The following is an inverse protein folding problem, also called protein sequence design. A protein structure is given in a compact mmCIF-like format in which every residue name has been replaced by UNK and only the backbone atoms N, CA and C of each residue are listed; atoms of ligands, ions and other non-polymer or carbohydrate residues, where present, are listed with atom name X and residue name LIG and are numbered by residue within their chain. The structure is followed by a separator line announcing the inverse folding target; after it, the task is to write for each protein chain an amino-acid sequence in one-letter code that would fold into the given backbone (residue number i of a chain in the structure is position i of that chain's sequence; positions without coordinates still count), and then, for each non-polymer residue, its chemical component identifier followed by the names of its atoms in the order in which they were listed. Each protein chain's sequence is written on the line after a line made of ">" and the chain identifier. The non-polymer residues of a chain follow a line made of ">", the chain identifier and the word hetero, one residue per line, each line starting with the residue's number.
data_IF_690617552891
#
_entry.id   IF_690617552891
#
_cell.length_a   1.000
_cell.length_b   1.000
_cell.length_c   1.000
_cell.angle_alpha   90.00
_cell.angle_beta   90.00
_cell.angle_gamma   90.00
#
_symmetry.space_group_name_H-M   'P 1'
#
loop_
_entity.id
_entity.type
_entity.pdbx_description
1 polymer ?
#
# COMPACT_ATOMS: atom_id res chain seq x y z
N UNK A 1 47.62 8.78 36.88
CA UNK A 1 47.67 7.84 36.30
C UNK A 1 46.41 7.03 36.79
N UNK A 2 45.00 7.63 35.88
CA UNK A 2 44.75 7.10 34.55
C UNK A 2 44.52 5.63 34.41
N UNK A 3 43.39 5.22 34.59
CA UNK A 3 42.81 4.01 34.10
C UNK A 3 40.90 4.02 34.31
N UNK A 4 40.34 4.81 33.96
CA UNK A 4 40.12 4.77 32.70
C UNK A 4 39.37 3.65 32.09
N UNK A 5 37.97 3.49 31.60
CA UNK A 5 37.29 2.65 31.16
C UNK A 5 37.28 1.19 30.79
N UNK A 6 36.25 0.14 31.37
CA UNK A 6 36.08 -0.87 30.35
C UNK A 6 34.25 -0.73 31.31
N UNK A 7 33.70 0.44 30.63
CA UNK A 7 32.41 -0.14 30.33
C UNK A 7 32.15 -0.50 29.38
N UNK A 8 31.88 -2.17 28.97
CA UNK A 8 30.98 -2.66 28.43
C UNK A 8 29.70 -2.08 27.75
N UNK A 9 29.92 -0.96 27.06
CA UNK A 9 28.85 -0.65 26.22
C UNK A 9 27.85 -1.87 26.15
N UNK A 10 26.78 -2.36 26.73
CA UNK A 10 26.31 -3.12 26.00
C UNK A 10 24.88 -2.07 25.14
N UNK A 11 25.37 -1.70 24.24
CA UNK A 11 24.99 -0.86 22.88
C UNK A 11 23.38 -2.10 22.32
N UNK A 12 22.21 -1.92 22.28
CA UNK A 12 21.58 -2.92 21.76
C UNK A 12 21.95 -2.23 20.47
N UNK A 13 22.50 -3.66 19.85
CA UNK A 13 22.55 -3.61 18.21
C UNK A 13 20.74 -3.67 17.97
N UNK A 14 20.65 -2.50 17.62
CA UNK A 14 19.32 -1.79 17.26
C UNK A 14 19.25 -2.60 15.72
N UNK A 15 18.78 -4.05 15.74
CA UNK A 15 18.19 -4.75 14.59
C UNK A 15 17.25 -3.79 13.68
N UNK A 16 18.68 -2.99 12.51
CA UNK A 16 18.04 -2.21 11.29
C UNK A 16 16.93 -3.39 10.76
N UNK A 17 15.81 -3.56 11.66
CA UNK A 17 14.73 -3.73 10.17
C UNK A 17 14.62 -3.49 9.09
N UNK A 18 14.78 -4.81 8.51
CA UNK A 18 15.62 -3.90 6.69
C UNK A 18 14.34 -3.36 6.02
N UNK A 19 14.88 -2.78 5.34
CA UNK A 19 13.55 -1.82 4.90
C UNK A 19 13.27 -2.67 3.77
N UNK A 20 11.96 -3.58 4.04
CA UNK A 20 11.16 -4.32 3.32
C UNK A 20 10.59 -3.80 2.00
N UNK A 21 10.59 -4.74 0.85
CA UNK A 21 10.14 -4.25 -0.51
C UNK A 21 9.18 -3.79 -0.56
N UNK A 22 7.93 -3.48 0.40
CA UNK A 22 6.77 -2.70 0.70
C UNK A 22 6.82 -1.16 1.35
N UNK A 23 8.08 -1.21 2.00
CA UNK A 23 8.32 0.57 2.33
C UNK A 23 8.56 0.74 1.16
N UNK A 24 9.02 0.88 -0.03
CA UNK A 24 9.11 1.54 -0.89
C UNK A 24 7.78 2.19 -1.46
N UNK A 25 6.44 1.59 -0.88
CA UNK A 25 5.62 2.53 -1.28
C UNK A 25 4.71 3.26 -0.20
N UNK A 26 5.10 4.45 0.00
CA UNK A 26 4.40 5.44 0.99
C UNK A 26 3.19 6.27 1.02
N UNK A 27 3.15 6.51 -0.64
CA UNK A 27 2.16 7.25 -0.92
C UNK A 27 1.39 6.54 -2.42
N UNK A 28 0.07 6.75 -2.32
CA UNK A 28 -1.02 6.47 -3.43
C UNK A 28 -1.55 8.02 -3.58
N UNK A 29 -1.72 7.87 -5.35
CA UNK A 29 -2.49 9.07 -5.89
C UNK A 29 -2.95 7.92 -6.98
N UNK A 30 -4.80 8.89 -6.68
CA UNK A 30 -5.70 7.78 -7.15
C UNK A 30 -6.76 8.68 -8.25
N UNK A 31 -7.30 8.02 -8.88
CA UNK A 31 -8.34 8.69 -9.79
C UNK A 31 -9.26 7.67 -9.87
N UNK A 32 -10.63 8.39 -10.08
CA UNK A 32 -11.93 8.10 -10.41
C UNK A 32 -11.98 8.31 -11.61
N UNK A 33 -12.43 7.62 -12.77
CA UNK A 33 -13.17 7.68 -14.07
C UNK A 33 -13.98 6.96 -14.17
N UNK A 34 -15.06 7.43 -15.19
CA UNK A 34 -16.21 6.76 -15.73
C UNK A 34 -16.27 8.01 -17.43
N UNK A 35 -16.14 6.53 -18.00
CA UNK A 35 -16.07 6.12 -19.36
C UNK A 35 -14.80 7.22 -19.77
N UNK A 36 -13.50 6.88 -19.08
CA UNK A 36 -12.29 7.58 -18.84
C UNK A 36 -12.27 9.08 -19.11
N UNK A 37 -13.28 10.10 -18.40
CA UNK A 37 -13.59 11.17 -18.15
C UNK A 37 -12.91 10.92 -16.09
N UNK A 38 -12.08 11.72 -16.07
CA UNK A 38 -11.77 12.34 -14.55
C UNK A 38 -12.30 12.52 -13.67
N UNK A 39 -13.62 12.09 -12.79
CA UNK A 39 -14.23 12.82 -11.78
C UNK A 39 -13.53 13.52 -10.90
N UNK A 40 -12.80 12.57 -10.44
CA UNK A 40 -12.03 12.53 -8.69
C UNK A 40 -10.82 12.14 -8.53
N UNK A 41 -9.45 13.02 -8.04
CA UNK A 41 -8.58 13.20 -7.46
C UNK A 41 -8.38 12.54 -6.13
N UNK A 42 -7.63 11.70 -5.58
CA UNK A 42 -7.23 11.92 -4.42
C UNK A 42 -6.03 11.26 -3.93
N UNK A 43 -5.38 11.71 -3.00
CA UNK A 43 -3.76 11.51 -2.91
C UNK A 43 -3.72 11.48 -1.26
N UNK A 44 -2.75 10.05 -0.64
CA UNK A 44 -2.95 9.98 0.51
C UNK A 44 -1.71 9.14 0.92
N UNK A 45 -1.08 9.28 1.74
CA UNK A 45 -0.20 8.57 2.60
C UNK A 45 -0.79 7.06 3.41
N UNK A 46 0.04 6.01 2.85
CA UNK A 46 -0.72 4.47 3.25
C UNK A 46 -0.43 4.52 4.47
N UNK A 47 -1.11 3.95 5.48
CA UNK A 47 -1.19 3.63 6.38
C UNK A 47 0.05 1.74 6.58
N UNK A 48 0.48 1.63 7.79
CA UNK A 48 1.11 0.80 8.09
C UNK A 48 0.22 0.36 9.06
N UNK A 49 0.02 -1.15 8.21
CA UNK A 49 -0.95 -2.11 8.89
C UNK A 49 -0.53 -3.48 9.77
N UNK A 50 -0.03 -3.93 11.39
CA UNK A 50 0.42 -5.13 11.33
C UNK A 50 -0.59 -6.24 11.23
N UNK A 51 0.36 -7.53 10.51
CA UNK A 51 -0.72 -8.83 10.03
C UNK A 51 0.04 -9.58 10.99
N UNK A 52 -0.39 -10.62 10.77
CA UNK A 52 0.34 -12.32 11.69
C UNK A 52 1.27 -12.54 10.93
N UNK A 53 1.47 -12.23 9.95
CA UNK A 53 3.00 -12.71 8.82
C UNK A 53 3.64 -11.20 8.82
N UNK A 54 3.32 -10.05 8.89
CA UNK A 54 4.32 -8.92 9.68
C UNK A 54 3.78 -7.71 8.97
N UNK A 55 4.34 -6.89 8.65
CA UNK A 55 3.57 -5.49 8.04
C UNK A 55 3.16 -5.79 6.54
N UNK A 56 1.93 -4.89 6.46
CA UNK A 56 1.59 -3.97 5.15
C UNK A 56 0.69 -2.71 4.90
N UNK A 57 1.05 -2.20 3.46
CA UNK A 57 0.64 -0.85 3.77
C UNK A 57 -1.03 -1.00 3.16
N UNK A 58 -1.49 -0.03 3.52
CA UNK A 58 -2.77 0.25 3.32
C UNK A 58 -3.83 1.72 3.36
N UNK A 59 -4.39 1.62 2.20
CA UNK A 59 -5.23 2.46 1.83
C UNK A 59 -7.11 2.74 1.76
N UNK A 60 -7.55 3.35 2.13
CA UNK A 60 -8.69 3.66 1.94
C UNK A 60 -9.51 5.16 1.61
N UNK A 61 -10.04 5.24 0.31
CA UNK A 61 -10.29 6.10 -0.09
C UNK A 61 -11.90 6.02 -0.56
N UNK A 62 -12.39 7.02 -0.20
CA UNK A 62 -14.23 7.01 -0.21
C UNK A 62 -14.14 8.23 -1.31
N UNK A 63 -14.50 8.09 -2.22
CA UNK A 63 -14.98 8.51 -3.71
C UNK A 63 -16.09 9.50 -3.68
N UNK A 64 -17.17 8.61 -3.60
CA UNK A 64 -18.19 9.20 -3.82
C UNK A 64 -19.07 9.51 -2.43
N UNK A 65 -20.15 10.47 -2.26
CA UNK A 65 -21.00 10.63 -1.32
C UNK A 65 -21.98 9.75 -0.40
N UNK A 66 -22.65 10.03 0.11
CA UNK A 66 -24.00 9.28 0.95
C UNK A 66 -24.95 8.77 -0.54
N UNK A 67 -24.97 9.32 -1.62
CA UNK A 67 -25.89 8.90 -2.52
C UNK A 67 -24.98 7.55 -3.31
N UNK A 68 -23.92 7.99 -3.73
CA UNK A 68 -23.38 7.26 -4.79
C UNK A 68 -21.71 6.38 -3.97
N UNK A 69 -21.95 6.41 -3.08
CA UNK A 69 -20.93 4.95 -1.85
C UNK A 69 -20.11 4.45 -3.23
N UNK A 70 -19.25 5.59 -3.50
CA UNK A 70 -17.72 4.86 -4.10
C UNK A 70 -16.92 4.77 -3.37
N UNK A 71 -16.31 3.02 -3.10
CA UNK A 71 -15.21 3.64 -1.81
C UNK A 71 -14.07 2.52 -2.42
N UNK A 72 -12.90 2.63 -2.38
CA UNK A 72 -11.61 1.55 -2.84
C UNK A 72 -10.53 1.71 -1.74
N UNK A 73 -10.46 0.29 -1.44
CA UNK A 73 -9.62 -0.26 -0.79
C UNK A 73 -8.06 -0.95 -1.59
N UNK A 74 -6.92 -0.47 -0.69
CA UNK A 74 -5.80 -1.07 -1.47
C UNK A 74 -5.08 -1.61 -0.12
N UNK A 75 -5.08 -2.78 -0.26
CA UNK A 75 -3.62 -3.75 0.73
C UNK A 75 -2.72 -4.23 -0.11
N UNK A 76 -1.21 -3.63 0.33
CA UNK A 76 -0.04 -3.84 -0.17
C UNK A 76 0.95 -5.16 0.91
N UNK A 77 0.95 -6.88 0.92
CA UNK A 77 1.58 -7.18 1.62
C UNK A 77 2.81 -8.16 0.91
N UNK A 78 3.97 -8.81 1.70
CA UNK A 78 4.40 -9.41 0.90
C UNK A 78 4.51 -10.61 0.80
N UNK A 79 4.46 -11.32 -0.18
CA UNK A 79 4.25 -12.69 -0.84
C UNK A 79 4.91 -13.58 -0.11
N UNK A 80 4.64 -14.47 1.17
CA UNK A 80 5.40 -15.26 1.73
C UNK A 80 5.57 -16.58 1.46
N UNK A 81 4.74 -17.11 0.18
CA UNK A 81 4.15 -17.96 -0.17
C UNK A 81 4.73 -18.00 -1.79
N UNK A 82 5.39 -17.24 -2.08
CA UNK A 82 5.32 -17.19 -3.29
C UNK A 82 6.91 -17.81 -3.99
N UNK A 83 6.73 -17.98 -5.14
CA UNK A 83 8.28 -18.62 -5.43
C UNK A 83 9.19 -17.75 -6.24
N UNK A 84 8.74 -16.46 -6.15
CA UNK A 84 9.57 -15.14 -6.60
C UNK A 84 9.48 -14.30 -5.09
N UNK A 85 11.40 -14.20 -5.17
CA UNK A 85 12.03 -13.66 -3.86
C UNK A 85 11.38 -12.78 -4.20
N UNK A 86 11.12 -11.44 -2.63
CA UNK A 86 10.62 -9.81 -2.70
C UNK A 86 9.58 -9.78 -3.43
N UNK A 87 8.55 -10.74 -4.12
CA UNK A 87 7.45 -10.20 -4.43
C UNK A 87 6.20 -9.81 -3.50
N UNK A 88 5.42 -8.91 -4.20
CA UNK A 88 4.11 -8.24 -2.82
C UNK A 88 3.18 -9.01 -3.55
N UNK A 89 1.95 -8.68 -3.16
CA UNK A 89 0.67 -8.97 -3.33
C UNK A 89 0.18 -7.66 -3.27
N UNK A 90 -0.56 -7.53 -4.26
CA UNK A 90 -1.85 -6.18 -4.58
C UNK A 90 -3.15 -6.53 -4.08
N UNK A 91 -4.01 -6.21 -3.06
CA UNK A 91 -5.04 -6.58 -3.04
C UNK A 91 -5.68 -5.32 -3.18
N UNK A 92 -7.11 -5.12 -4.36
CA UNK A 92 -7.74 -3.86 -4.13
C UNK A 92 -9.14 -4.38 -4.38
N UNK A 93 -9.88 -3.87 -3.27
CA UNK A 93 -11.15 -3.60 -3.45
C UNK A 93 -12.03 -2.35 -3.97
N UNK A 94 -12.82 -2.23 -5.01
CA UNK A 94 -13.97 -1.35 -5.69
C UNK A 94 -15.41 -1.34 -4.99
N UNK A 95 -15.93 -0.80 -4.34
CA UNK A 95 -16.75 -1.08 -3.76
C UNK A 95 -18.19 0.21 -4.48
N UNK A 96 -19.02 -0.15 -5.37
CA UNK A 96 -19.85 0.96 -5.76
C UNK A 96 -21.95 0.36 -4.93
N UNK A 97 -22.38 0.96 -4.23
CA UNK A 97 -23.48 1.20 -3.90
C UNK A 97 -23.35 -0.27 -2.59
N UNK A 98 -23.99 -1.20 -3.14
CA UNK A 98 -23.86 -2.65 -2.33
C UNK A 98 -23.31 -3.51 -3.36
N UNK A 99 -22.38 -2.98 -4.54
CA UNK A 99 -21.81 -3.97 -5.83
C UNK A 99 -20.43 -4.09 -5.08
N UNK A 100 -19.19 -4.62 -4.63
CA UNK A 100 -18.08 -5.12 -4.76
C UNK A 100 -16.96 -5.75 -6.09
N UNK A 101 -16.13 -5.41 -6.28
CA UNK A 101 -14.90 -5.79 -6.95
C UNK A 101 -13.69 -6.25 -6.42
N UNK A 102 -13.49 -7.43 -6.16
CA UNK A 102 -11.79 -7.75 -5.95
C UNK A 102 -10.84 -8.66 -6.95
N UNK A 103 -9.93 -7.84 -6.81
CA UNK A 103 -8.51 -7.92 -7.76
C UNK A 103 -7.42 -7.73 -7.33
N UNK A 104 -6.64 -9.36 -7.62
CA UNK A 104 -4.92 -9.99 -6.76
C UNK A 104 -4.45 -9.40 -8.07
N UNK A 105 -3.11 -9.06 -7.61
CA UNK A 105 -2.11 -8.55 -8.54
C UNK A 105 -0.89 -9.22 -7.23
N UNK A 106 0.10 -9.79 -8.28
CA UNK A 106 1.65 -10.34 -7.52
C UNK A 106 2.66 -9.47 -8.67
N UNK A 107 3.77 -9.20 -7.87
CA UNK A 107 4.90 -8.69 -8.46
C UNK A 107 5.73 -8.23 -7.48
N UNK A 108 7.14 -7.53 -8.26
CA UNK A 108 7.99 -7.46 -7.16
C UNK A 108 8.00 -5.77 -7.71
N UNK A 109 7.41 -5.27 -8.91
CA UNK A 109 7.37 -3.80 -8.70
C UNK A 109 6.24 -3.51 -9.42
N UNK A 110 5.64 -2.60 -8.67
CA UNK A 110 4.06 -2.60 -9.55
C UNK A 110 3.94 -1.15 -9.33
N UNK A 111 4.34 -0.11 -10.37
CA UNK A 111 4.01 1.51 -10.32
C UNK A 111 2.79 1.90 -10.06
N UNK A 112 1.65 1.22 -11.02
CA UNK A 112 0.37 1.50 -10.64
C UNK A 112 -0.78 0.73 -10.77
N UNK A 113 -1.85 0.48 -10.24
CA UNK A 113 -2.81 -0.15 -9.61
C UNK A 113 -4.37 -0.04 -10.54
N UNK A 114 -5.24 -0.94 -10.80
CA UNK A 114 -6.29 -0.45 -11.66
C UNK A 114 -7.54 -1.34 -11.23
N UNK A 115 -8.93 -0.73 -10.77
CA UNK A 115 -9.43 -1.80 -10.53
C UNK A 115 -11.28 -0.97 -11.18
N UNK A 116 -12.15 -1.93 -11.92
CA UNK A 116 -13.14 -1.18 -12.69
C UNK A 116 -14.55 -2.01 -12.06
N UNK A 117 -15.62 -1.28 -12.27
CA UNK A 117 -16.38 -2.01 -11.84
C UNK A 117 -18.02 -0.95 -11.77
N UNK A 118 -19.05 -1.31 -12.56
CA UNK A 118 -20.22 -0.59 -13.30
C UNK A 118 -20.13 0.66 -14.29
N UNK A 119 -18.96 0.70 -14.67
CA UNK A 119 -18.76 1.98 -15.68
C UNK A 119 -17.11 2.82 -15.22
N UNK A 120 -17.04 2.77 -13.72
CA UNK A 120 -16.02 3.56 -13.01
C UNK A 120 -14.82 2.50 -13.10
N UNK A 121 -13.60 3.23 -13.07
CA UNK A 121 -12.39 3.10 -12.90
C UNK A 121 -11.77 3.88 -12.07
N UNK A 122 -11.00 3.15 -10.75
CA UNK A 122 -10.18 3.43 -9.76
C UNK A 122 -8.62 3.00 -10.89
N UNK A 123 -8.24 4.27 -10.89
CA UNK A 123 -6.35 4.13 -10.93
C UNK A 123 -5.88 4.60 -10.30
N UNK A 124 -4.87 4.20 -9.85
CA UNK A 124 -4.13 4.62 -8.63
C UNK A 124 -2.20 4.63 -9.02
N UNK A 125 -1.88 5.33 -8.73
CA UNK A 125 -0.24 5.67 -9.08
C UNK A 125 0.16 5.40 -7.46
N UNK A 126 1.33 4.59 -7.59
CA UNK A 126 2.11 4.24 -6.51
C UNK A 126 3.26 4.67 -6.24
N UNK A 127 3.63 5.75 -5.18
CA UNK A 127 4.91 6.22 -5.14
C UNK A 127 5.82 6.44 -4.04
N UNK A 128 6.70 5.73 -4.51
CA UNK A 128 7.95 6.11 -3.46
C UNK A 128 8.23 7.06 -2.96
N UNK A 129 8.60 7.68 -1.35
CA UNK A 129 8.95 9.17 -0.80
C UNK A 129 10.21 9.53 -1.99
N UNK A 130 10.03 11.23 -2.35
CA UNK A 130 10.45 12.06 -2.95
C UNK A 130 11.97 11.99 -1.94
N UNK A 131 12.75 11.48 -1.92
CA UNK A 131 14.12 12.09 -1.28
C UNK A 131 14.44 13.38 -1.02
#
# INVERSE_FOLDING_TARGET
>A
MKLLLAVMMLMPVSAMAGLTSKDVYQKIDCRLLNDGVVLKEHSEYMMNVKTDIGYAKFSQIQFGDAELKIQYQLFIEDDISGAIPESLIFLQNLMIGETESSVEISGQKVSWVKSTLKGFTVQCELAEPIQ
#
